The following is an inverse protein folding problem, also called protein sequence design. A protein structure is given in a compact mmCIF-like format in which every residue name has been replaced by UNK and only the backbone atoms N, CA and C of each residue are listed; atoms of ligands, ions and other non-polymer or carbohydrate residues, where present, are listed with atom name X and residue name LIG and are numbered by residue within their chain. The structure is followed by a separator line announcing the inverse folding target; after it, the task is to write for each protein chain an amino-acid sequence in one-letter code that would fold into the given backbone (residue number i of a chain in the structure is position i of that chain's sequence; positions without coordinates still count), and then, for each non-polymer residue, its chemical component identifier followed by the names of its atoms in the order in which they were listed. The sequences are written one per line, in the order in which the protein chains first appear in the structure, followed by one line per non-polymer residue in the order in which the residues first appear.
data_IF_129108317069
#
_entry.id   IF_129108317069
#
_cell.length_a   1.000
_cell.length_b   1.000
_cell.length_c   1.000
_cell.angle_alpha   90.00
_cell.angle_beta   90.00
_cell.angle_gamma   90.00
#
_symmetry.space_group_name_H-M   'P 1'
#
loop_
_entity.id
_entity.type
_entity.pdbx_description
1 polymer ?
#
# COMPACT_ATOMS: atom_id res chain seq x y z
N UNK A 1 -32.33 -44.20 37.06
CA UNK A 1 -31.86 -43.68 35.31
C UNK A 1 -31.43 -42.71 35.84
N UNK A 2 -31.22 -41.45 36.80
CA UNK A 2 -31.29 -39.98 36.62
C UNK A 2 -30.11 -39.46 37.67
N UNK A 3 -28.87 -40.51 37.84
CA UNK A 3 -27.65 -40.39 38.58
C UNK A 3 -26.45 -40.40 37.86
N UNK A 4 -26.55 -41.22 37.02
CA UNK A 4 -25.48 -41.56 35.93
C UNK A 4 -25.33 -40.28 34.56
N UNK A 5 -26.40 -39.53 34.55
CA UNK A 5 -26.29 -38.39 33.70
C UNK A 5 -25.57 -37.45 34.17
N UNK A 6 -25.70 -36.91 35.05
CA UNK A 6 -25.14 -35.95 35.73
C UNK A 6 -23.48 -35.94 35.86
N UNK A 7 -22.78 -36.91 36.60
CA UNK A 7 -21.40 -38.07 36.11
C UNK A 7 -21.06 -37.58 34.56
N UNK A 8 -21.55 -38.19 33.57
CA UNK A 8 -21.71 -37.69 32.18
C UNK A 8 -20.71 -36.56 31.62
N UNK A 9 -22.26 -35.49 32.40
CA UNK A 9 -22.43 -34.10 31.83
C UNK A 9 -20.87 -33.84 32.57
N UNK A 10 -20.58 -34.11 34.02
CA UNK A 10 -19.11 -32.93 34.37
C UNK A 10 -17.68 -33.84 33.60
N UNK A 11 -17.76 -34.85 33.18
CA UNK A 11 -16.61 -35.36 32.08
C UNK A 11 -16.08 -34.30 30.96
N UNK A 12 -17.16 -33.88 30.07
CA UNK A 12 -17.04 -32.89 29.09
C UNK A 12 -16.18 -31.56 29.04
N UNK A 13 -16.37 -31.21 30.60
CA UNK A 13 -15.48 -29.48 30.62
C UNK A 13 -14.30 -30.06 30.98
N UNK A 14 -13.12 -31.20 30.51
CA UNK A 14 -11.70 -31.14 31.07
C UNK A 14 -11.65 -31.42 29.69
N UNK A 15 -12.24 -31.34 28.65
CA UNK A 15 -11.22 -31.44 27.44
C UNK A 15 -11.26 -30.43 26.96
N UNK A 16 -11.40 -29.32 27.51
CA UNK A 16 -11.24 -27.65 26.54
C UNK A 16 -9.60 -27.56 26.80
N UNK A 17 -8.83 -27.99 26.83
CA UNK A 17 -7.39 -27.85 26.50
C UNK A 17 -6.55 -28.82 25.84
N UNK A 18 -6.91 -27.93 24.26
CA UNK A 18 -6.33 -28.46 23.24
C UNK A 18 -4.90 -27.62 23.25
N UNK A 19 -3.94 -27.89 23.97
CA UNK A 19 -2.66 -27.56 23.38
C UNK A 19 -2.23 -26.50 22.41
N UNK A 20 -2.55 -25.69 22.71
CA UNK A 20 -1.90 -24.39 21.75
C UNK A 20 -0.06 -25.03 22.30
N UNK A 21 0.06 -25.48 20.82
CA UNK A 21 1.79 -26.15 21.01
C UNK A 21 2.27 -24.25 20.79
N UNK A 22 2.79 -23.92 21.79
CA UNK A 22 3.57 -22.56 21.91
C UNK A 22 4.24 -22.63 20.48
N UNK A 23 4.06 -21.35 19.64
CA UNK A 23 4.20 -20.88 18.92
C UNK A 23 5.63 -20.40 19.25
N UNK A 24 6.76 -21.17 19.57
CA UNK A 24 8.06 -20.89 19.55
C UNK A 24 8.20 -19.17 18.97
N UNK A 25 7.87 -18.57 19.50
CA UNK A 25 8.35 -16.81 18.83
C UNK A 25 10.13 -17.63 18.81
N UNK A 26 10.19 -17.89 17.70
CA UNK A 26 12.02 -17.43 17.26
C UNK A 26 11.57 -16.45 17.21
N UNK A 27 12.66 -15.37 18.43
CA UNK A 27 13.21 -14.63 18.41
C UNK A 27 14.28 -14.47 16.70
N UNK A 28 13.85 -14.89 15.73
CA UNK A 28 14.34 -14.60 14.53
C UNK A 28 14.26 -13.18 14.22
N UNK A 29 15.12 -12.13 14.80
CA UNK A 29 15.67 -11.25 14.64
C UNK A 29 16.58 -12.28 13.00
N UNK A 30 16.16 -12.63 12.49
CA UNK A 30 16.90 -12.80 10.79
C UNK A 30 16.30 -11.65 10.20
N UNK A 31 17.57 -10.56 10.00
CA UNK A 31 17.00 -9.56 9.34
C UNK A 31 16.87 -9.95 8.32
N UNK A 32 16.03 -9.93 7.45
CA UNK A 32 14.70 -10.20 5.96
C UNK A 32 16.06 -9.23 5.17
N UNK A 33 16.86 -9.97 4.24
CA UNK A 33 17.35 -8.99 3.47
C UNK A 33 16.59 -8.62 2.45
N UNK A 34 16.75 -7.26 1.81
CA UNK A 34 15.26 -6.72 1.26
C UNK A 34 16.51 -7.00 -0.16
N UNK A 35 16.08 -7.26 -1.11
CA UNK A 35 16.84 -7.25 -2.65
C UNK A 35 15.71 -6.13 -3.44
N UNK A 36 16.21 -5.09 -3.63
CA UNK A 36 15.41 -4.20 -4.75
C UNK A 36 15.23 -3.91 -5.84
N UNK A 37 16.88 -5.00 -6.66
CA UNK A 37 16.86 -4.86 -7.56
C UNK A 37 16.30 -5.07 -8.60
N UNK A 38 15.26 -6.27 -8.73
CA UNK A 38 14.66 -6.84 -9.53
C UNK A 38 12.77 -6.24 -9.11
N UNK A 39 12.65 -5.22 -8.55
CA UNK A 39 11.45 -4.15 -8.71
C UNK A 39 11.06 -3.27 -9.83
N UNK A 40 10.17 -3.27 -10.19
CA UNK A 40 9.79 -2.95 -11.38
C UNK A 40 10.06 -1.14 -10.98
N UNK A 41 10.88 -0.82 -12.14
CA UNK A 41 10.90 1.01 -12.21
C UNK A 41 9.63 1.79 -12.13
N UNK A 42 9.97 2.81 -11.59
CA UNK A 42 8.76 3.98 -11.70
C UNK A 42 8.20 4.30 -13.29
N UNK A 43 6.96 4.56 -13.38
CA UNK A 43 6.42 4.76 -14.59
C UNK A 43 7.07 6.26 -15.25
N UNK A 44 7.72 6.59 -16.10
CA UNK A 44 8.14 7.80 -16.53
C UNK A 44 7.14 9.04 -16.62
N UNK A 45 6.90 9.85 -16.17
CA UNK A 45 5.78 11.16 -16.43
C UNK A 45 5.93 11.76 -18.20
N UNK A 46 5.51 12.34 -18.58
CA UNK A 46 5.73 13.25 -19.98
C UNK A 46 5.67 14.57 -19.23
N UNK A 47 6.53 15.06 -20.38
CA UNK A 47 6.83 16.69 -20.51
C UNK A 47 5.38 17.44 -19.28
N UNK A 48 4.63 17.38 -20.40
CA UNK A 48 3.28 17.90 -19.77
C UNK A 48 2.89 17.52 -18.42
N UNK A 49 2.79 16.75 -17.89
CA UNK A 49 2.27 16.12 -16.59
C UNK A 49 3.66 16.67 -15.80
N UNK A 50 4.86 16.14 -16.13
CA UNK A 50 6.28 16.86 -15.32
C UNK A 50 6.14 17.86 -14.94
N UNK A 51 5.81 18.60 -15.64
CA UNK A 51 5.44 20.19 -15.33
C UNK A 51 4.80 21.23 -14.47
N UNK A 52 3.29 20.39 -14.44
CA UNK A 52 2.11 20.27 -13.33
C UNK A 52 2.69 19.93 -12.28
N UNK A 53 2.94 18.62 -11.95
CA UNK A 53 3.69 17.84 -10.89
C UNK A 53 4.60 18.56 -10.21
N UNK A 54 5.57 19.01 -10.71
CA UNK A 54 6.83 19.76 -10.37
C UNK A 54 6.35 20.81 -9.24
N UNK A 55 5.26 21.85 -9.60
CA UNK A 55 4.29 22.55 -8.64
C UNK A 55 3.76 22.37 -7.33
N UNK A 56 3.30 21.22 -7.61
CA UNK A 56 2.45 20.64 -6.57
C UNK A 56 3.58 19.87 -5.30
N UNK A 57 3.49 20.52 -4.34
CA UNK A 57 4.86 20.55 -3.13
C UNK A 57 4.63 19.08 -2.90
N UNK A 58 3.15 18.63 -2.04
CA UNK A 58 2.93 17.26 -1.87
C UNK A 58 3.14 16.47 -2.44
N UNK A 59 2.96 16.49 -3.95
CA UNK A 59 3.32 15.04 -4.64
C UNK A 59 4.55 15.03 -4.76
N UNK A 60 5.69 16.09 -4.82
CA UNK A 60 7.07 15.90 -4.99
C UNK A 60 7.37 15.38 -3.74
N UNK A 61 6.96 15.62 -2.21
CA UNK A 61 6.95 15.25 -1.06
C UNK A 61 6.96 13.78 -0.98
N UNK A 62 5.41 13.02 -1.70
CA UNK A 62 5.33 11.76 -1.78
C UNK A 62 6.52 10.62 -2.74
N UNK A 63 6.89 11.95 -4.31
CA UNK A 63 7.57 10.80 -4.81
C UNK A 63 9.10 10.75 -4.22
N UNK A 64 9.32 11.50 -3.46
CA UNK A 64 11.04 11.64 -2.36
C UNK A 64 10.90 10.92 -2.03
N UNK A 65 9.50 10.45 -1.05
CA UNK A 65 9.59 9.56 -0.19
C UNK A 65 9.47 7.79 -1.05
N UNK A 66 8.77 8.11 -1.57
CA UNK A 66 8.75 6.85 -3.10
C UNK A 66 10.13 6.38 -3.22
N UNK A 67 10.76 7.40 -3.92
CA UNK A 67 12.16 7.38 -4.27
C UNK A 67 13.26 6.12 -2.96
N UNK A 68 12.76 6.72 -1.93
CA UNK A 68 13.53 5.78 -1.03
C UNK A 68 13.33 4.73 -0.57
N UNK A 69 11.96 4.16 -1.15
CA UNK A 69 11.67 2.90 -1.59
C UNK A 69 12.44 1.96 -1.66
N UNK A 70 13.20 2.34 -3.29
CA UNK A 70 14.55 1.48 -3.40
C UNK A 70 16.09 1.12 -2.89
N UNK A 71 15.97 2.14 -1.92
CA UNK A 71 17.40 1.92 -0.99
C UNK A 71 17.31 1.28 0.38
N UNK A 72 15.63 0.64 0.51
CA UNK A 72 15.62 -0.33 1.44
C UNK A 72 16.73 -1.49 1.60
N UNK A 73 17.29 -2.12 2.81
CA UNK A 73 17.52 -2.88 2.65
C UNK A 73 18.03 -4.33 3.84
N UNK A 74 16.86 -4.14 4.76
CA UNK A 74 15.62 -4.62 5.69
C UNK A 74 14.49 -4.17 6.12
N UNK A 75 13.35 -4.89 6.86
CA UNK A 75 12.50 -4.85 7.28
C UNK A 75 11.98 -3.50 8.37
N UNK A 76 13.27 -3.03 8.99
CA UNK A 76 13.08 -1.89 9.99
C UNK A 76 12.71 -0.79 8.95
N UNK A 77 13.72 -0.79 7.62
CA UNK A 77 13.94 0.23 6.61
C UNK A 77 12.43 0.27 5.87
N UNK A 78 12.41 -0.87 5.43
CA UNK A 78 10.99 -0.84 5.06
C UNK A 78 9.91 0.03 5.66
N UNK A 79 9.97 -0.37 7.07
CA UNK A 79 8.64 0.05 7.77
C UNK A 79 8.82 1.41 8.14
N UNK A 80 9.87 1.92 7.92
CA UNK A 80 10.11 3.43 8.11
C UNK A 80 9.75 4.49 7.37
N UNK A 81 10.04 3.52 6.05
CA UNK A 81 9.35 4.51 4.52
C UNK A 81 7.99 4.45 4.15
N UNK A 82 7.44 2.89 4.60
CA UNK A 82 5.91 3.14 4.70
C UNK A 82 5.28 4.10 5.45
N UNK A 83 5.68 3.81 6.54
CA UNK A 83 5.06 4.85 7.75
C UNK A 83 5.25 6.90 7.01
N UNK A 84 6.39 6.44 6.07
CA UNK A 84 6.45 8.15 5.83
C UNK A 84 5.54 8.10 4.55
N UNK A 85 5.65 6.77 3.35
CA UNK A 85 4.18 7.03 2.70
C UNK A 85 3.11 7.47 3.18
N UNK A 86 2.78 6.56 4.15
CA UNK A 86 1.42 7.11 4.85
C UNK A 86 1.08 8.37 5.18
N UNK A 87 1.78 9.06 5.55
CA UNK A 87 1.66 10.59 6.23
C UNK A 87 1.80 11.46 4.53
N UNK A 88 2.55 10.97 3.58
CA UNK A 88 2.73 11.59 2.48
C UNK A 88 1.84 11.64 1.64
N UNK A 89 0.70 10.33 1.63
CA UNK A 89 -0.56 10.49 1.26
C UNK A 89 -1.03 11.18 1.81
N UNK A 90 -1.18 11.50 3.52
CA UNK A 90 -2.69 12.06 4.15
C UNK A 90 -2.47 13.49 3.74
N UNK A 91 -1.22 14.29 3.53
CA UNK A 91 -0.79 15.60 2.81
C UNK A 91 -1.62 15.69 2.04
N UNK A 92 -1.10 14.70 0.94
CA UNK A 92 -1.21 14.72 -0.68
C UNK A 92 -3.05 14.89 -0.86
N UNK A 93 -3.50 13.91 -0.48
CA UNK A 93 -4.75 13.91 -0.03
C UNK A 93 -5.94 15.23 0.40
N UNK A 94 -5.25 15.89 1.39
CA UNK A 94 -5.60 17.31 2.35
C UNK A 94 -5.37 18.14 1.34
N UNK A 95 -4.69 17.84 0.28
CA UNK A 95 -3.89 19.47 -0.07
C UNK A 95 -4.96 19.50 -1.66
N UNK A 96 -4.90 20.72 -2.22
CA UNK A 96 -5.42 21.22 -3.49
C UNK A 96 -5.05 20.77 -4.50
N UNK A 97 -5.34 19.92 -5.18
CA UNK A 97 -5.18 19.06 -6.51
C UNK A 97 -4.97 20.45 -7.72
N UNK A 98 -3.81 20.59 -8.76
CA UNK A 98 -3.89 21.05 -9.91
C UNK A 98 -5.01 20.94 -10.30
N UNK A 99 -5.86 22.16 -11.29
CA UNK A 99 -6.97 21.89 -11.51
C UNK A 99 -7.08 20.42 -12.81
N UNK A 100 -6.28 20.40 -13.36
CA UNK A 100 -6.45 19.50 -14.82
C UNK A 100 -6.46 17.99 -13.85
N UNK A 101 -5.77 17.94 -12.82
CA UNK A 101 -6.04 16.52 -12.01
C UNK A 101 -6.85 16.32 -10.94
N UNK A 102 -7.53 17.59 -10.52
CA UNK A 102 -8.86 17.64 -10.20
C UNK A 102 -9.68 16.93 -10.23
N UNK A 103 -9.67 15.44 -10.54
CA UNK A 103 -10.09 14.36 -10.94
C UNK A 103 -10.76 13.36 -10.50
N UNK A 104 -12.13 12.41 -10.63
CA UNK A 104 -11.87 11.23 -9.96
C UNK A 104 -11.31 10.16 -9.95
N UNK A 105 -10.50 9.79 -11.36
CA UNK A 105 -9.79 9.03 -11.97
C UNK A 105 -8.67 8.77 -11.16
N UNK A 106 -7.98 10.61 -10.30
CA UNK A 106 -6.57 10.70 -10.02
C UNK A 106 -6.98 9.73 -8.76
N UNK A 107 -7.72 10.31 -8.36
CA UNK A 107 -8.20 10.38 -6.42
C UNK A 107 -8.47 8.94 -6.25
N UNK A 108 -8.88 8.39 -7.35
CA UNK A 108 -9.57 6.93 -7.17
C UNK A 108 -8.09 6.05 -7.04
N UNK A 109 -7.06 6.35 -8.27
CA UNK A 109 -5.75 5.78 -8.45
C UNK A 109 -5.39 6.07 -7.47
N UNK A 110 -5.16 7.70 -7.00
CA UNK A 110 -4.22 7.28 -5.17
C UNK A 110 -4.93 6.63 -4.22
N UNK A 111 -6.36 6.50 -3.94
CA UNK A 111 -6.69 5.52 -2.69
C UNK A 111 -5.93 4.10 -2.97
N UNK A 112 -6.22 3.67 -4.73
CA UNK A 112 -5.98 2.36 -4.57
C UNK A 112 -4.37 1.90 -4.57
N UNK A 113 -3.28 3.09 -4.87
CA UNK A 113 -2.15 3.15 -4.13
C UNK A 113 -2.12 3.47 -2.48
N UNK A 114 -2.52 4.09 -1.77
CA UNK A 114 -3.36 3.99 -0.62
C UNK A 114 -3.21 2.44 0.08
N UNK A 115 -4.29 2.11 -0.49
CA UNK A 115 -4.80 0.75 0.01
C UNK A 115 -3.59 -0.45 0.15
N UNK A 116 -2.75 -0.52 -1.36
CA UNK A 116 -1.57 -1.26 -1.10
C UNK A 116 -0.23 -0.73 0.11
N UNK A 117 -0.33 0.31 0.21
CA UNK A 117 0.52 0.96 1.14
C UNK A 117 0.56 0.17 2.88
N UNK A 118 -1.07 0.28 2.90
CA UNK A 118 -1.66 -0.20 4.31
C UNK A 118 -1.43 -1.39 4.10
N UNK A 119 -1.55 -2.06 2.92
CA UNK A 119 -1.43 -3.67 2.84
C UNK A 119 0.01 -4.34 3.08
N UNK A 120 0.96 -3.47 2.78
CA UNK A 120 2.40 -3.63 3.35
C UNK A 120 3.09 -3.51 4.76
N UNK A 121 2.12 -2.19 5.37
CA UNK A 121 2.43 -2.21 6.66
C UNK A 121 1.22 -3.08 7.33
N UNK A 122 0.16 -3.67 7.28
CA UNK A 122 -0.51 -5.18 7.88
C UNK A 122 0.76 -6.18 7.49
N UNK A 123 1.45 -6.63 6.56
CA UNK A 123 2.45 -7.86 6.34
C UNK A 123 3.67 -7.50 7.17
N UNK A 124 4.22 -5.72 7.04
CA UNK A 124 5.25 -6.19 8.71
C UNK A 124 4.76 -6.04 9.82
N UNK A 125 3.12 -5.70 10.42
CA UNK A 125 2.94 -5.76 11.66
C UNK A 125 3.10 -6.86 11.63
N UNK A 126 2.54 -7.98 11.31
CA UNK A 126 2.29 -9.38 11.15
C UNK A 126 3.25 -10.08 10.77
N UNK A 127 4.63 -9.87 10.93
CA UNK A 127 5.98 -10.33 10.15
C UNK A 127 5.71 -11.52 9.27
N UNK A 128 4.88 -10.99 8.18
CA UNK A 128 4.32 -11.92 7.01
C UNK A 128 5.60 -11.70 6.01
N UNK A 129 5.57 -12.20 4.95
CA UNK A 129 6.28 -11.94 3.62
C UNK A 129 5.38 -10.69 3.17
N UNK A 130 6.41 -9.50 2.67
CA UNK A 130 6.26 -8.53 2.24
C UNK A 130 6.15 -8.70 0.26
N UNK A 131 7.15 -9.24 0.24
CA UNK A 131 7.08 -9.01 -1.21
C UNK A 131 6.06 -9.25 -2.22
N UNK A 132 5.09 -9.49 -2.25
CA UNK A 132 4.26 -9.57 -3.11
C UNK A 132 3.14 -8.15 -3.32
N UNK A 133 2.85 -7.85 -1.58
CA UNK A 133 2.58 -6.69 -1.23
C UNK A 133 3.32 -5.47 -1.55
N UNK A 134 4.25 -5.28 -1.48
CA UNK A 134 5.41 -4.21 -1.78
C UNK A 134 5.27 -4.18 -3.90
N UNK A 135 5.38 -5.14 -4.36
CA UNK A 135 5.06 -5.03 -5.86
C UNK A 135 3.58 -5.00 -6.28
N UNK A 136 2.55 -5.18 -5.65
CA UNK A 136 1.08 -4.84 -5.61
C UNK A 136 1.44 -3.28 -5.57
N UNK A 137 2.09 -2.69 -4.67
CA UNK A 137 2.08 -1.45 -4.14
C UNK A 137 2.80 -0.49 -5.43
N UNK A 138 3.89 -1.36 -5.87
CA UNK A 138 4.51 -0.54 -6.80
C UNK A 138 3.87 -0.31 -8.03
N UNK A 139 3.07 -1.40 -8.29
CA UNK A 139 2.45 -1.22 -9.57
C UNK A 139 0.71 -0.66 -9.40
N UNK A 140 0.85 -0.20 -8.31
CA UNK A 140 -0.44 0.68 -8.40
C UNK A 140 -0.30 2.53 -8.16
N UNK A 141 1.23 2.55 -7.59
CA UNK A 141 1.84 3.97 -8.03
C UNK A 141 2.40 3.92 -9.49
N UNK A 142 2.97 2.96 -9.72
CA UNK A 142 3.29 2.73 -11.49
C UNK A 142 1.68 3.35 -12.24
N UNK A 143 0.67 2.89 -11.70
CA UNK A 143 -0.91 2.94 -12.55
C UNK A 143 -1.31 4.65 -11.60
N UNK A 144 -0.72 4.70 -10.55
CA UNK A 144 -1.23 6.55 -10.39
C UNK A 144 -0.22 7.54 -11.20
N UNK A 145 1.10 7.03 -11.40
CA UNK A 145 2.01 7.75 -12.10
C UNK A 145 1.32 8.14 -13.90
N UNK A 146 0.77 7.02 -14.16
CA UNK A 146 0.77 6.90 -15.27
C UNK A 146 -0.89 7.64 -15.90
N UNK A 147 -1.99 7.47 -15.21
CA UNK A 147 -3.24 8.27 -15.20
C UNK A 147 -2.67 9.64 -15.54
N UNK A 148 -2.06 10.21 -14.83
CA UNK A 148 -1.33 11.80 -15.20
C UNK A 148 -1.02 11.79 -16.75
N UNK A 149 0.13 10.69 -17.41
CA UNK A 149 0.19 10.98 -19.00
C UNK A 149 -1.09 10.95 -19.60
N UNK A 150 -2.01 10.12 -19.23
CA UNK A 150 -3.45 9.69 -20.02
C UNK A 150 -4.09 11.19 -19.90
N UNK A 151 -4.49 12.01 -18.43
CA UNK A 151 -5.02 13.12 -18.57
C UNK A 151 -4.50 14.09 -19.22
N UNK A 152 -3.18 14.39 -19.88
CA UNK A 152 -2.70 15.53 -20.20
C UNK A 152 -2.74 14.76 -21.75
N UNK A 153 -2.45 13.70 -21.83
CA UNK A 153 -2.22 13.33 -23.66
C UNK A 153 -4.06 12.76 -24.30
N UNK A 154 -5.27 12.90 -23.35
CA UNK A 154 -6.50 12.99 -23.99
C UNK A 154 -6.83 14.09 -24.41
N UNK A 155 -7.19 14.76 -25.60
CA UNK A 155 -7.73 15.35 -26.41
C UNK A 155 -9.24 15.69 -26.27
N UNK A 156 -10.06 14.27 -25.93
CA UNK A 156 -10.99 14.32 -26.44
C UNK A 156 -11.86 15.09 -25.26
N UNK A 157 -12.66 15.86 -25.99
CA UNK A 157 -13.26 16.95 -25.51
C UNK A 157 -15.03 16.13 -25.66
N UNK A 158 -15.53 15.90 -24.44
CA UNK A 158 -16.85 15.52 -24.43
C UNK A 158 -17.32 16.83 -24.52
N UNK A 159 -18.15 17.57 -24.68
CA UNK A 159 -18.06 19.01 -24.95
C UNK A 159 -19.11 18.68 -26.49
N UNK A 160 -17.86 18.27 -27.40
CA UNK A 160 -17.62 18.17 -28.90
C UNK A 160 -18.64 16.55 -29.03
N UNK A 161 -19.01 15.51 -28.53
CA UNK A 161 -19.45 14.37 -28.46
C UNK A 161 -20.63 14.87 -28.21
N UNK A 162 -21.29 15.65 -26.67
CA UNK A 162 -22.71 15.35 -26.67
C UNK A 162 -23.66 16.32 -26.85
N UNK A 163 -23.00 17.21 -28.02
CA UNK A 163 -23.44 18.52 -28.78
C UNK A 163 -24.42 17.62 -29.90
N UNK A 164 -25.44 17.19 -29.80
CA UNK A 164 -26.64 16.76 -30.36
C UNK A 164 -27.96 17.11 -30.11
#
# INVERSE_FOLDING_TARGET
MRRFFFFWASLLLISSCKQEQSETVASDTVSFEITTEKWPKKTALNAKAQSILNDWVEYKALETSFDVLYTVENREDLSLVIEGLIEKQKELESSEYPTPFDKPQIKGRQKMFKTFVLKVKGDLIYRLDTENSVLEMIAAYNAFRDQFNIIVNNTLDTKLILDK
#
